data_IF_343604166378
#
_entry.id   IF_343604166378
#
_cell.length_a   1.000
_cell.length_b   1.000
_cell.length_c   1.000
_cell.angle_alpha   90.00
_cell.angle_beta   90.00
_cell.angle_gamma   90.00
#
_symmetry.space_group_name_H-M   'P 1'
#
loop_
_entity.id
_entity.type
_entity.pdbx_description
1 polymer ?
#
# COMPACT_ATOMS: atom_id res chain seq x y z
N UNK A 1 15.98 -17.70 9.64
CA UNK A 1 15.27 -16.07 9.75
C UNK A 1 15.10 -16.19 11.61
N UNK A 2 16.03 -15.42 12.26
CA UNK A 2 15.56 -15.49 13.51
C UNK A 2 14.28 -14.96 14.01
N UNK A 3 13.49 -15.47 14.88
CA UNK A 3 12.60 -14.89 15.09
C UNK A 3 12.06 -13.78 15.14
N UNK A 4 13.07 -12.79 15.91
CA UNK A 4 13.36 -11.60 16.00
C UNK A 4 12.83 -10.60 14.76
N UNK A 5 13.06 -11.28 13.30
CA UNK A 5 13.00 -11.01 11.90
C UNK A 5 11.52 -11.54 11.43
N UNK A 6 11.06 -12.30 11.96
CA UNK A 6 9.85 -12.60 11.64
C UNK A 6 8.47 -11.66 12.61
N UNK A 7 8.80 -11.54 13.76
CA UNK A 7 8.39 -10.62 14.63
C UNK A 7 8.53 -8.56 14.18
N UNK A 8 9.99 -8.45 13.71
CA UNK A 8 10.10 -7.18 13.20
C UNK A 8 8.80 -6.67 11.90
N UNK A 9 9.23 -7.90 10.99
CA UNK A 9 8.22 -7.74 9.79
C UNK A 9 6.62 -7.76 10.20
N UNK A 10 6.16 -8.36 11.22
CA UNK A 10 4.87 -8.63 11.68
C UNK A 10 4.45 -7.07 12.19
N UNK A 11 5.64 -6.87 13.18
CA UNK A 11 5.01 -5.52 13.62
C UNK A 11 5.27 -4.73 13.25
N UNK A 12 6.28 -4.18 12.13
CA UNK A 12 5.96 -3.23 11.19
C UNK A 12 4.55 -3.21 9.92
N UNK A 13 3.78 -4.53 9.14
CA UNK A 13 2.77 -5.16 8.93
C UNK A 13 1.68 -4.47 9.90
N UNK A 14 1.75 -4.50 10.88
CA UNK A 14 0.45 -4.42 11.89
C UNK A 14 0.51 -2.89 11.87
N UNK A 15 1.40 -2.00 11.81
CA UNK A 15 1.63 -0.33 11.88
C UNK A 15 0.86 0.37 10.42
N UNK A 16 0.25 -0.26 9.03
CA UNK A 16 0.01 -0.38 8.46
C UNK A 16 -1.45 0.02 8.62
N UNK A 17 -2.41 1.62 8.12
CA UNK A 17 -3.51 1.83 8.39
C UNK A 17 -4.18 2.33 7.12
N UNK A 18 -5.59 2.49 6.83
CA UNK A 18 -5.89 3.36 5.38
C UNK A 18 -5.16 4.75 5.21
N UNK A 19 -4.80 5.57 6.42
CA UNK A 19 -4.11 6.72 6.18
C UNK A 19 -2.80 6.72 5.58
N UNK A 20 -2.07 5.52 5.51
CA UNK A 20 -0.75 4.91 4.46
C UNK A 20 -0.54 4.76 3.34
N UNK A 21 -2.34 4.40 2.94
CA UNK A 21 -2.83 4.27 1.55
C UNK A 21 -2.88 5.75 0.79
N UNK A 22 -2.90 6.74 1.57
CA UNK A 22 -2.98 8.58 1.08
C UNK A 22 -1.35 8.67 0.59
N UNK A 23 -1.78 9.67 -0.27
CA UNK A 23 -0.54 10.07 -0.93
C UNK A 23 0.10 10.83 0.69
N UNK A 24 1.14 10.99 0.90
CA UNK A 24 2.34 11.64 2.31
C UNK A 24 2.24 13.08 1.93
N UNK A 25 1.35 13.96 2.60
CA UNK A 25 1.21 15.02 3.06
C UNK A 25 2.40 15.32 3.98
N UNK A 26 3.56 14.59 3.67
CA UNK A 26 4.76 15.03 4.87
C UNK A 26 5.28 16.77 4.57
N UNK A 27 4.92 17.44 5.41
CA UNK A 27 4.62 18.91 5.78
C UNK A 27 5.66 19.67 4.50
N UNK A 28 5.31 20.52 3.84
CA UNK A 28 5.28 21.46 2.81
C UNK A 28 6.47 21.18 1.31
N UNK A 29 6.91 19.81 1.03
CA UNK A 29 7.44 19.78 -0.52
C UNK A 29 6.49 19.55 -1.52
N UNK A 30 5.67 18.62 -0.98
CA UNK A 30 4.78 17.90 -2.19
C UNK A 30 3.16 18.45 -2.14
N UNK A 31 2.60 19.18 -1.46
CA UNK A 31 1.43 19.52 -1.34
C UNK A 31 0.78 19.85 -2.65
N UNK A 32 1.48 20.89 -3.09
CA UNK A 32 0.80 21.54 -4.62
C UNK A 32 1.46 20.15 -5.53
N UNK A 33 1.91 19.47 -5.43
CA UNK A 33 2.04 18.46 -6.67
C UNK A 33 0.80 17.73 -6.73
N UNK A 34 0.40 17.42 -5.31
CA UNK A 34 -0.64 16.16 -5.06
C UNK A 34 -2.01 17.31 -5.61
N UNK A 35 -1.91 18.49 -5.00
CA UNK A 35 -3.40 19.11 -5.16
C UNK A 35 -3.48 19.27 -6.99
N UNK A 36 -2.34 19.68 -7.41
CA UNK A 36 -2.06 19.67 -9.11
C UNK A 36 -2.84 17.94 -9.77
N UNK A 37 -2.61 17.65 -9.26
CA UNK A 37 -2.38 16.11 -9.98
C UNK A 37 -1.04 15.91 -10.35
N UNK A 38 -0.16 16.62 -10.36
CA UNK A 38 1.56 16.25 -10.78
C UNK A 38 2.11 15.18 -10.35
N UNK A 39 1.70 14.82 -9.39
CA UNK A 39 2.95 13.34 -8.93
C UNK A 39 2.05 12.19 -9.73
N UNK A 40 0.69 12.04 -9.83
CA UNK A 40 0.02 11.06 -10.74
C UNK A 40 0.20 11.19 -12.05
N UNK A 41 0.74 12.40 -12.84
CA UNK A 41 1.34 12.64 -14.27
C UNK A 41 2.48 11.69 -14.21
N UNK A 42 3.32 12.25 -13.07
CA UNK A 42 4.79 11.98 -13.56
C UNK A 42 5.08 10.19 -13.28
N UNK A 43 4.05 9.56 -12.33
CA UNK A 43 3.90 8.18 -11.99
C UNK A 43 3.62 7.51 -12.96
N UNK A 44 2.05 7.95 -13.39
CA UNK A 44 1.83 7.11 -14.89
C UNK A 44 2.39 6.99 -15.94
N UNK A 45 3.57 7.87 -16.56
CA UNK A 45 4.30 7.38 -17.41
C UNK A 45 5.31 6.49 -16.84
N UNK A 46 5.21 6.31 -15.83
CA UNK A 46 6.57 5.20 -15.44
C UNK A 46 5.68 3.80 -14.73
N UNK A 47 4.02 3.80 -15.10
CA UNK A 47 3.93 2.37 -14.67
C UNK A 47 3.76 1.45 -15.20
N UNK A 48 4.29 0.29 -14.97
CA UNK A 48 3.88 -1.10 -15.57
C UNK A 48 3.79 -1.88 -14.93
N UNK A 49 2.42 -3.09 -15.61
CA UNK A 49 1.95 -4.12 -15.11
C UNK A 49 0.27 -3.32 -14.59
N UNK A 50 -0.12 -2.24 -15.06
CA UNK A 50 -1.39 -1.91 -14.69
C UNK A 50 -2.22 -2.88 -14.89
N UNK A 51 -3.37 -3.07 -14.50
CA UNK A 51 -4.53 -4.10 -14.79
C UNK A 51 -5.45 -3.36 -14.42
N UNK A 52 -6.70 -3.09 -15.65
CA UNK A 52 -8.42 -3.11 -15.09
C UNK A 52 -9.25 -4.04 -15.63
N UNK A 53 -9.48 -4.43 -15.01
CA UNK A 53 -10.86 -6.02 -15.06
C UNK A 53 -10.12 -6.86 -15.50
N UNK A 54 -8.93 -7.39 -15.11
CA UNK A 54 -8.05 -8.32 -15.41
C UNK A 54 -7.83 -7.93 -17.20
N UNK A 55 -7.40 -6.85 -17.43
CA UNK A 55 -7.00 -6.66 -18.87
C UNK A 55 -6.32 -6.01 -18.40
N UNK A 56 -4.64 -6.04 -18.95
CA UNK A 56 -3.22 -4.82 -19.05
C UNK A 56 -3.16 -3.38 -19.81
N UNK A 57 -2.85 -2.75 -19.18
CA UNK A 57 -2.75 -1.82 -19.73
C UNK A 57 -1.67 -1.09 -19.99
N UNK A 58 -1.49 -0.87 -21.47
CA UNK A 58 0.35 -1.07 -21.54
C UNK A 58 0.61 0.45 -21.58
N UNK A 59 2.21 0.39 -21.34
CA UNK A 59 2.72 1.88 -21.07
C UNK A 59 2.76 2.78 -22.93
N UNK A 60 2.60 2.12 -24.31
CA UNK A 60 2.50 2.38 -24.99
C UNK A 60 1.17 3.08 -25.31
N UNK A 61 0.04 2.27 -24.59
CA UNK A 61 -1.52 3.17 -25.16
C UNK A 61 -1.39 4.41 -23.87
N UNK A 62 -0.91 4.27 -22.70
CA UNK A 62 -0.68 4.99 -21.31
C UNK A 62 -0.19 6.49 -22.46
N UNK A 63 1.19 6.47 -23.15
CA UNK A 63 2.04 7.23 -23.76
C UNK A 63 1.37 8.05 -24.50
N UNK A 64 0.36 7.24 -25.50
CA UNK A 64 -0.49 7.78 -26.83
C UNK A 64 -2.11 8.46 -26.13
N UNK A 65 -2.25 7.63 -25.19
CA UNK A 65 -3.67 9.14 -24.72
C UNK A 65 -2.59 9.92 -23.79
N UNK A 66 -1.82 10.03 -23.15
CA UNK A 66 -0.65 11.19 -22.69
C UNK A 66 -0.45 12.06 -23.88
N UNK A 67 0.23 12.07 -24.75
CA UNK A 67 0.22 12.56 -26.38
C UNK A 67 -1.02 13.46 -26.85
N UNK A 68 -2.35 12.16 -27.55
CA UNK A 68 -3.38 12.99 -27.45
C UNK A 68 -4.40 14.01 -26.66
N UNK A 69 -3.30 14.19 -25.11
CA UNK A 69 -4.91 15.13 -24.26
C UNK A 69 -3.76 15.80 -23.74
N UNK A 70 -2.54 16.17 -24.09
CA UNK A 70 -1.44 16.85 -23.82
C UNK A 70 -1.81 18.47 -23.80
N UNK A 71 -2.91 19.13 -24.74
CA UNK A 71 -3.45 20.66 -24.81
C UNK A 71 -4.74 20.55 -23.33
N UNK A 72 -5.19 19.65 -22.75
CA UNK A 72 -5.74 19.45 -21.56
C UNK A 72 -4.90 19.55 -20.01
N UNK A 73 -3.48 20.05 -20.51
CA UNK A 73 -3.01 20.58 -19.17
C UNK A 73 -2.89 21.90 -19.13
N UNK A 74 -3.50 22.67 -17.80
CA UNK A 74 -4.17 24.19 -17.65
C UNK A 74 -2.58 24.74 -16.96
N UNK A 75 -2.19 26.27 -17.61
CA UNK A 75 -1.58 26.70 -16.65
C UNK A 75 -2.08 27.49 -15.91
N UNK A 76 -1.74 27.24 -14.43
CA UNK A 76 -1.98 27.53 -13.33
C UNK A 76 -2.15 29.28 -13.33
N UNK A 77 -1.94 29.87 -12.68
CA UNK A 77 -2.18 31.13 -11.92
C UNK A 77 -0.70 31.84 -11.66
N UNK A 78 -0.37 30.76 -10.60
CA UNK A 78 1.22 30.79 -10.04
C UNK A 78 2.27 29.63 -10.84
N UNK A 79 2.30 29.40 -12.20
CA UNK A 79 3.30 28.83 -13.13
C UNK A 79 3.02 27.40 -12.80
N UNK A 80 2.19 27.09 -12.20
CA UNK A 80 2.12 25.79 -11.84
C UNK A 80 0.79 25.06 -12.51
N UNK A 81 0.96 23.95 -13.73
CA UNK A 81 0.38 23.44 -14.31
C UNK A 81 -0.81 22.41 -13.66
N UNK A 82 -2.18 22.93 -14.02
CA UNK A 82 -3.03 21.69 -13.35
C UNK A 82 -3.48 20.63 -14.13
N UNK A 83 -2.72 19.44 -13.69
CA UNK A 83 -3.35 18.30 -14.32
C UNK A 83 -4.31 17.20 -13.91
N UNK A 84 -5.27 17.75 -13.59
CA UNK A 84 -6.24 17.33 -12.93
C UNK A 84 -7.52 16.70 -14.21
N UNK A 85 -7.31 18.00 -15.19
CA UNK A 85 -8.87 17.71 -15.78
C UNK A 85 -8.14 16.78 -17.39
N UNK A 86 -7.01 16.83 -17.72
CA UNK A 86 -6.16 16.15 -18.10
C UNK A 86 -6.02 14.32 -17.60
N UNK A 87 -5.33 14.24 -16.46
CA UNK A 87 -5.35 12.78 -15.70
C UNK A 87 -6.72 12.50 -15.70
N UNK A 88 -8.35 13.24 -15.39
CA UNK A 88 -9.27 12.59 -15.33
C UNK A 88 -9.60 12.04 -16.76
N UNK A 89 -9.22 12.66 -17.64
CA UNK A 89 -9.46 12.15 -19.25
C UNK A 89 -8.85 10.85 -19.53
N UNK A 90 -7.70 11.03 -18.98
CA UNK A 90 -6.77 9.69 -19.13
C UNK A 90 -7.73 8.70 -18.30
N UNK A 91 -7.83 8.83 -17.40
CA UNK A 91 -8.56 7.53 -16.55
C UNK A 91 -10.02 6.84 -17.68
N UNK A 92 -10.61 7.85 -17.41
CA UNK A 92 -11.73 7.74 -18.23
C UNK A 92 -11.45 6.41 -19.19
N UNK A 93 -10.84 7.51 -20.27
CA UNK A 93 -10.22 6.65 -21.25
C UNK A 93 -9.80 4.94 -20.98
N UNK A 94 -8.86 5.28 -20.15
CA UNK A 94 -8.53 3.47 -20.01
C UNK A 94 -9.42 2.86 -19.29
N UNK A 95 -10.62 2.88 -18.36
CA UNK A 95 -11.53 2.36 -18.27
C UNK A 95 -12.38 2.12 -19.63
N UNK A 96 -12.91 2.77 -20.34
CA UNK A 96 -13.43 2.91 -21.51
C UNK A 96 -12.68 1.73 -22.50
N UNK A 97 -11.03 1.92 -22.72
CA UNK A 97 -11.19 1.40 -23.73
C UNK A 97 -10.82 -0.67 -23.12
N UNK A 98 -10.48 -1.10 -21.95
CA UNK A 98 -11.32 -2.15 -21.44
C UNK A 98 -12.75 -2.33 -21.15
N UNK A 99 -13.35 -1.78 -21.61
CA UNK A 99 -14.86 -2.11 -21.48
C UNK A 99 -15.02 -2.45 -20.18
N UNK A 100 -14.84 -1.58 -18.75
CA UNK A 100 -14.69 -1.86 -17.91
C UNK A 100 -16.07 -0.27 -17.46
N UNK A 101 -16.66 -0.01 -16.36
CA UNK A 101 -17.44 0.79 -16.06
C UNK A 101 -16.36 1.98 -15.53
N UNK A 102 -17.03 2.92 -15.82
CA UNK A 102 -15.98 4.39 -15.63
C UNK A 102 -16.31 4.75 -14.14
N UNK A 103 -15.63 5.03 -12.89
CA UNK A 103 -15.54 5.21 -11.92
C UNK A 103 -16.46 6.27 -12.15
N UNK A 104 -17.34 6.90 -10.92
CA UNK A 104 -17.86 8.51 -10.84
C UNK A 104 -16.39 9.43 -10.66
N UNK A 105 -16.82 10.77 -10.98
CA UNK A 105 -15.92 11.48 -10.59
C UNK A 105 -15.46 11.40 -9.48
N UNK A 106 -15.94 11.37 -8.26
CA UNK A 106 -15.45 11.58 -6.54
C UNK A 106 -13.96 10.38 -6.89
N UNK A 107 -14.48 9.31 -7.65
CA UNK A 107 -13.59 8.42 -7.08
C UNK A 107 -12.52 8.53 -8.23
N UNK A 108 -12.44 9.06 -9.35
CA UNK A 108 -11.49 9.60 -10.32
C UNK A 108 -10.73 10.83 -9.74
N UNK A 109 -11.46 11.13 -9.04
CA UNK A 109 -10.71 12.97 -8.30
C UNK A 109 -9.27 12.09 -7.42
N UNK A 110 -10.77 11.25 -6.38
CA UNK A 110 -9.88 9.98 -5.14
C UNK A 110 -8.54 9.51 -6.02
N UNK A 111 -8.25 8.96 -7.26
CA UNK A 111 -7.13 8.60 -7.66
C UNK A 111 -6.15 9.42 -8.24
N UNK A 112 -6.86 10.43 -8.69
CA UNK A 112 -5.84 11.66 -9.20
C UNK A 112 -5.39 12.25 -7.78
N UNK A 113 -5.32 12.15 -6.97
CA UNK A 113 -5.01 12.64 -5.38
C UNK A 113 -4.08 11.41 -5.31
N UNK A 114 -3.99 10.64 -5.08
CA UNK A 114 -3.14 9.03 -4.32
C UNK A 114 -3.11 7.71 -5.04
N UNK A 115 -2.76 8.08 -6.54
CA UNK A 115 -3.18 6.84 -7.24
C UNK A 115 -1.20 6.59 -7.00
N UNK A 116 -0.63 7.84 -6.68
CA UNK A 116 0.83 7.82 -6.80
C UNK A 116 1.42 6.36 -6.21
N UNK A 117 2.41 6.04 -7.00
CA UNK A 117 2.76 4.85 -7.00
C UNK A 117 3.95 4.46 -5.79
N UNK A 118 4.21 5.63 -5.31
CA UNK A 118 5.51 5.62 -4.51
C UNK A 118 4.71 6.40 -2.86
N UNK A 119 3.32 6.37 -3.11
CA UNK A 119 2.47 6.38 -2.08
C UNK A 119 2.36 4.81 -1.31
N UNK A 120 1.26 3.96 -2.23
CA UNK A 120 1.45 2.55 -2.21
C UNK A 120 2.74 1.89 -1.92
N UNK A 121 3.00 1.55 -2.98
CA UNK A 121 4.22 0.44 -3.18
C UNK A 121 5.21 1.11 -1.70
N UNK A 122 5.72 2.51 -2.32
CA UNK A 122 7.13 2.88 -1.49
C UNK A 122 7.01 2.62 0.63
N UNK A 123 5.63 3.15 0.76
CA UNK A 123 5.39 2.36 2.16
C UNK A 123 5.40 0.99 2.31
N UNK A 124 5.02 0.22 1.85
CA UNK A 124 5.17 -1.71 2.15
C UNK A 124 6.43 -1.42 1.65
N UNK A 125 7.35 -0.75 0.72
CA UNK A 125 9.03 -1.15 0.51
C UNK A 125 9.56 -0.58 1.43
N UNK A 126 9.50 0.39 2.20
CA UNK A 126 10.26 1.42 3.25
C UNK A 126 9.92 0.32 4.69
N UNK A 127 8.24 0.20 4.99
CA UNK A 127 8.37 -0.81 6.52
C UNK A 127 9.26 -2.12 6.23
N UNK A 128 9.12 -2.54 5.09
CA UNK A 128 10.02 -4.27 4.99
C UNK A 128 11.31 -3.53 4.89
N UNK A 129 11.75 -2.79 4.35
CA UNK A 129 13.46 -2.33 4.50
C UNK A 129 13.74 -1.96 6.13
N UNK A 130 12.83 -1.42 6.28
CA UNK A 130 12.75 -0.89 8.24
C UNK A 130 13.10 -2.23 8.90
N UNK A 131 12.63 -3.24 8.89
CA UNK A 131 12.39 -4.53 9.84
C UNK A 131 13.47 -5.28 8.73
N UNK A 132 14.09 -5.43 7.94
CA UNK A 132 15.17 -6.08 7.36
C UNK A 132 16.47 -5.44 7.64
N UNK A 133 16.67 -4.33 7.68
CA UNK A 133 17.77 -3.39 8.12
C UNK A 133 18.57 -3.58 9.68
N UNK A 134 18.16 -3.79 10.26
CA UNK A 134 18.64 -4.65 11.74
C UNK A 134 19.32 -5.49 11.33
N UNK A 135 19.13 -6.73 10.93
CA UNK A 135 19.60 -7.77 9.97
C UNK A 135 20.69 -7.84 9.12
N UNK A 136 21.45 -6.89 8.82
CA UNK A 136 21.98 -6.32 7.67
C UNK A 136 21.18 -7.01 6.10
N UNK A 137 19.98 -7.08 6.19
CA UNK A 137 19.43 -6.91 5.06
C UNK A 137 18.56 -6.16 4.17
N UNK A 138 19.26 -6.19 3.13
CA UNK A 138 18.86 -4.95 1.65
C UNK A 138 17.93 -5.22 0.97
N UNK A 139 16.95 -4.74 0.37
CA UNK A 139 15.72 -5.05 -0.61
C UNK A 139 16.61 -4.11 -2.08
N UNK A 140 17.20 -4.40 -2.60
CA UNK A 140 17.58 -3.77 -4.16
C UNK A 140 16.41 -3.72 -5.08
N UNK A 141 16.20 -2.19 -5.36
CA UNK A 141 14.70 -1.99 -5.91
C UNK A 141 14.56 -2.31 -7.62
N UNK A 142 15.74 -3.00 -7.89
CA UNK A 142 15.26 -3.64 -9.55
C UNK A 142 15.46 -5.14 -9.34
N UNK A 143 15.52 -5.90 -8.38
CA UNK A 143 15.28 -7.36 -8.42
C UNK A 143 13.39 -7.42 -7.56
N UNK A 144 12.81 -6.42 -8.07
CA UNK A 144 11.36 -6.53 -7.63
C UNK A 144 10.72 -6.25 -9.09
N UNK A 145 9.09 -7.10 -8.63
CA UNK A 145 8.15 -7.42 -9.62
C UNK A 145 7.28 -6.32 -8.71
N UNK A 146 6.15 -5.56 -9.46
CA UNK A 146 4.99 -4.59 -9.18
C UNK A 146 3.53 -5.01 -9.71
N UNK A 147 2.51 -5.40 -9.28
CA UNK A 147 1.25 -5.22 -9.89
C UNK A 147 0.19 -4.38 -9.44
N UNK A 148 -0.25 -3.98 -9.91
CA UNK A 148 -1.52 -3.03 -9.93
C UNK A 148 -2.73 -3.31 -10.65
N UNK A 149 -3.88 -3.54 -9.83
CA UNK A 149 -4.94 -3.86 -10.17
C UNK A 149 -6.02 -3.53 -9.87
N UNK A 150 -6.89 -2.62 -10.74
CA UNK A 150 -8.00 -2.14 -10.37
C UNK A 150 -9.39 -2.69 -11.57
N UNK A 151 -10.27 -2.87 -10.51
CA UNK A 151 -11.03 -3.28 -11.19
C UNK A 151 -12.57 -2.87 -10.62
N UNK A 152 -13.30 -1.78 -12.07
CA UNK A 152 -14.51 -1.43 -11.86
C UNK A 152 -15.79 -2.33 -12.51
N UNK A 153 -16.56 -2.72 -11.70
CA UNK A 153 -17.51 -3.07 -12.57
C UNK A 153 -18.85 -2.49 -11.70
N UNK A 154 -19.07 -0.94 -11.21
CA UNK A 154 -20.19 -0.11 -11.05
C UNK A 154 -19.54 0.83 -10.95
N UNK A 155 -20.24 2.38 -11.59
CA UNK A 155 -19.25 3.40 -11.34
C UNK A 155 -19.09 4.10 -9.68
N UNK A 156 -19.90 3.50 -8.92
CA UNK A 156 -20.06 3.67 -7.31
C UNK A 156 -18.85 2.55 -6.56
N UNK A 157 -17.98 2.04 -6.92
CA UNK A 157 -17.22 1.22 -6.37
C UNK A 157 -15.51 0.43 -7.21
N UNK A 158 -14.82 1.14 -6.43
CA UNK A 158 -13.53 0.39 -7.70
C UNK A 158 -13.17 -0.27 -6.47
N UNK A 159 -12.87 -1.49 -6.78
CA UNK A 159 -11.51 -2.49 -6.09
C UNK A 159 -9.67 -2.07 -6.11
N UNK A 160 -9.21 -1.79 -5.44
CA UNK A 160 -8.15 -1.51 -5.52
C UNK A 160 -7.23 -2.58 -5.27
N UNK A 161 -6.11 -3.41 -6.05
CA UNK A 161 -5.37 -4.47 -5.20
C UNK A 161 -3.74 -3.28 -5.60
N UNK A 162 -2.62 -3.78 -4.68
CA UNK A 162 -1.41 -3.59 -5.02
C UNK A 162 -0.42 -4.45 -4.49
N UNK A 163 0.24 -5.11 -5.31
CA UNK A 163 0.66 -6.24 -4.80
C UNK A 163 3.14 -5.91 -5.20
N UNK A 164 3.90 -6.21 -4.39
CA UNK A 164 5.53 -6.03 -4.34
C UNK A 164 5.68 -7.35 -4.51
N UNK A 165 6.74 -7.86 -5.12
CA UNK A 165 7.32 -9.24 -4.80
C UNK A 165 8.95 -8.99 -5.06
N UNK A 166 9.95 -9.17 -3.79
CA UNK A 166 11.01 -9.20 -4.12
C UNK A 166 11.55 -10.26 -4.26
N UNK A 167 12.34 -10.76 -5.00
CA UNK A 167 12.85 -12.16 -5.65
C UNK A 167 14.28 -12.31 -4.96
N UNK A 168 15.04 -11.10 -4.56
CA UNK A 168 16.34 -11.47 -3.55
C UNK A 168 16.47 -10.90 -2.42
N UNK A 169 16.69 -10.39 -1.59
CA UNK A 169 17.38 -9.82 -0.44
C UNK A 169 19.01 -10.01 -0.29
N UNK A 170 19.88 -8.85 -0.42
CA UNK A 170 21.36 -8.60 -0.33
C UNK A 170 21.94 -8.82 1.11
N UNK A 171 22.64 -9.55 1.51
CA UNK A 171 22.80 -9.35 2.49
C UNK A 171 24.19 -8.42 2.62
N UNK A 172 24.05 -7.67 3.07
CA UNK A 172 25.50 -6.99 3.46
C UNK A 172 26.85 -7.73 3.96
N UNK A 173 26.37 -8.29 5.12
CA UNK A 173 27.51 -8.73 5.75
C UNK A 173 28.33 -9.33 4.88
N UNK A 174 27.93 -10.75 4.36
CA UNK A 174 28.82 -11.88 3.49
C UNK A 174 28.94 -11.65 2.05
N UNK A 175 28.16 -10.56 1.44
CA UNK A 175 27.88 -9.63 0.24
C UNK A 175 27.04 -10.78 -0.78
N UNK A 176 26.01 -11.96 -0.18
CA UNK A 176 25.61 -12.30 -0.57
C UNK A 176 24.05 -12.18 -1.15
N UNK A 177 23.45 -12.62 -2.28
CA UNK A 177 22.06 -12.95 -2.57
C UNK A 177 21.31 -13.87 -2.10
N UNK A 178 20.61 -13.37 -1.53
CA UNK A 178 19.54 -14.31 -0.90
C UNK A 178 18.50 -14.96 -1.76
N UNK A 179 18.02 -15.22 -2.56
CA UNK A 179 16.77 -15.68 -3.40
C UNK A 179 16.00 -16.10 -2.39
N UNK A 180 14.80 -15.36 -2.36
CA UNK A 180 13.53 -15.32 -1.70
C UNK A 180 11.87 -14.42 -2.24
N UNK A 181 11.08 -15.13 -1.68
CA UNK A 181 9.91 -14.51 -2.70
C UNK A 181 9.21 -13.91 -1.66
N UNK A 182 9.88 -12.95 -0.92
CA UNK A 182 9.29 -11.83 -0.07
C UNK A 182 8.10 -10.66 -0.60
N UNK A 183 6.72 -11.50 -0.88
CA UNK A 183 5.92 -10.51 -1.23
C UNK A 183 4.80 -10.02 -0.40
N UNK A 184 4.24 -8.83 -0.60
CA UNK A 184 3.56 -7.96 0.21
C UNK A 184 2.54 -7.60 -0.54
N UNK A 185 1.33 -7.99 -0.46
CA UNK A 185 -0.02 -6.93 -1.14
C UNK A 185 -0.89 -6.30 -0.07
N UNK A 186 -1.18 -5.04 -0.86
CA UNK A 186 -2.44 -4.75 -0.09
C UNK A 186 -4.30 -4.57 -0.90
N UNK A 187 -4.78 -4.62 -0.57
CA UNK A 187 -6.25 -3.91 -1.19
C UNK A 187 -7.42 -4.33 -0.51
N UNK A 188 -8.23 -3.04 -0.98
CA UNK A 188 -9.69 -2.03 -0.56
C UNK A 188 -10.09 -1.74 -1.67
N UNK A 189 -11.38 -1.14 -1.06
CA UNK A 189 -12.30 -0.43 -2.38
C UNK A 189 -12.13 1.37 -2.05
N UNK A 190 -12.75 1.82 -3.07
CA UNK A 190 -12.86 2.88 -2.96
C UNK A 190 -14.74 2.80 -3.25
N UNK A 191 -15.24 3.46 -2.25
CA UNK A 191 -16.64 3.35 -2.19
C UNK A 191 -17.13 4.99 -2.47
N UNK A 192 -18.13 5.11 -3.74
CA UNK A 192 -18.78 6.42 -3.32
C UNK A 192 -20.01 6.14 -2.76
N UNK A 193 -20.39 6.74 -1.65
CA UNK A 193 -21.62 7.34 -0.91
C UNK A 193 -21.92 8.15 -0.05
N UNK A 194 -23.07 8.37 -0.08
CA UNK A 194 -23.57 9.90 0.59
C UNK A 194 -22.71 11.40 0.69
N UNK A 195 -22.78 11.60 -0.95
CA UNK A 195 -21.61 12.47 -1.54
C UNK A 195 -20.20 12.72 -0.87
N UNK A 196 -19.68 11.04 -1.03
CA UNK A 196 -18.34 11.26 -0.63
C UNK A 196 -17.56 9.65 -0.48
N UNK A 197 -16.32 9.98 -1.42
CA UNK A 197 -15.73 8.48 -1.01
C UNK A 197 -14.86 7.81 0.07
N UNK A 198 -15.34 6.65 0.69
CA UNK A 198 -14.83 5.56 1.65
C UNK A 198 -13.94 4.73 1.04
N UNK A 199 -12.86 4.31 2.38
CA UNK A 199 -11.77 3.44 1.87
C UNK A 199 -12.63 2.23 2.76
N UNK A 200 -13.08 1.17 1.96
CA UNK A 200 -14.08 0.42 2.88
C UNK A 200 -12.86 -1.22 2.33
N UNK A 201 -13.08 -2.59 3.55
CA UNK A 201 -12.52 -3.74 3.08
C UNK A 201 -10.88 -3.90 2.58
N UNK A 202 -10.41 -2.97 3.30
CA UNK A 202 -9.02 -2.76 2.81
C UNK A 202 -8.32 -4.18 3.80
N UNK A 203 -6.91 -4.73 3.22
CA UNK A 203 -6.63 -5.94 4.06
C UNK A 203 -5.34 -5.97 3.30
N UNK A 204 -4.34 -6.14 4.15
CA UNK A 204 -2.51 -6.23 4.17
C UNK A 204 -2.28 -7.43 3.87
N UNK A 205 -1.93 -8.41 3.37
CA UNK A 205 -1.06 -9.32 3.02
C UNK A 205 0.52 -9.12 2.80
N UNK A 206 1.51 -9.91 4.03
CA UNK A 206 2.80 -10.24 3.74
C UNK A 206 2.97 -12.14 3.42
N UNK A 207 3.28 -12.35 2.83
CA UNK A 207 4.15 -13.56 2.20
C UNK A 207 5.33 -13.69 2.90
N UNK A 208 5.92 -14.37 3.65
CA UNK A 208 7.59 -15.05 4.36
C UNK A 208 8.12 -16.13 3.55
N UNK A 209 8.69 -16.16 3.01
CA UNK A 209 9.66 -17.39 2.27
C UNK A 209 10.15 -18.35 2.60
N UNK A 210 9.97 -19.49 3.07
CA UNK A 210 11.11 -20.80 3.75
C UNK A 210 12.12 -20.16 3.53
N UNK A 211 13.04 -19.95 2.38
CA UNK A 211 14.25 -19.51 2.55
C UNK A 211 15.11 -18.76 3.24
N UNK A 212 14.35 -17.73 3.47
CA UNK A 212 14.66 -17.09 4.43
C UNK A 212 14.48 -17.79 6.46
N UNK A 213 13.62 -18.68 6.64
CA UNK A 213 13.28 -19.25 7.95
C UNK A 213 14.78 -20.32 8.11
N UNK A 214 16.25 -20.41 6.99
CA UNK A 214 16.96 -21.42 7.47
C UNK A 214 18.31 -20.33 7.71
N UNK A 215 18.23 -19.12 7.30
CA UNK A 215 19.20 -18.54 7.60
C UNK A 215 19.24 -17.83 8.57
N UNK A 216 20.44 -18.51 9.99
CA UNK A 216 20.95 -18.03 10.90
C UNK A 216 21.91 -16.62 10.50
N UNK A 217 21.11 -15.90 11.25
CA UNK A 217 21.79 -14.50 11.87
C UNK A 217 22.19 -14.75 13.00
N UNK A 218 23.77 -15.14 13.21
CA UNK A 218 24.45 -16.01 14.36
C UNK A 218 24.56 -17.10 14.91
N UNK A 219 24.75 -17.75 15.14
CA UNK A 219 24.57 -19.11 16.20
C UNK A 219 23.95 -18.97 17.19
N UNK A 220 23.16 -19.40 17.92
CA UNK A 220 22.58 -20.95 18.83
C UNK A 220 21.63 -21.40 18.85
N UNK A 221 21.22 -22.83 19.27
CA UNK A 221 20.39 -23.82 20.21
C UNK A 221 20.07 -23.34 21.71
N UNK A 222 18.58 -22.52 21.13
CA UNK A 222 18.00 -22.35 22.53
C UNK A 222 16.56 -22.04 22.10
N UNK A 223 16.56 -20.91 21.50
CA UNK A 223 15.39 -20.31 20.38
C UNK A 223 13.92 -21.32 19.90
N UNK A 224 14.65 -22.52 19.76
CA UNK A 224 13.55 -23.42 18.91
C UNK A 224 12.63 -24.27 19.71
N UNK A 225 13.57 -24.85 20.89
CA UNK A 225 12.39 -25.06 22.10
C UNK A 225 11.75 -24.33 22.60
N UNK A 226 12.12 -23.01 22.24
CA UNK A 226 11.18 -21.91 22.86
C UNK A 226 10.26 -21.42 22.07
N UNK A 227 10.28 -21.58 20.83
CA UNK A 227 9.46 -21.28 19.67
C UNK A 227 8.24 -22.32 20.15
N UNK A 228 8.73 -23.35 20.15
CA UNK A 228 6.89 -24.32 20.41
C UNK A 228 6.44 -24.12 21.62
N UNK A 229 7.42 -23.35 22.39
CA UNK A 229 6.56 -22.79 24.23
C UNK A 229 5.91 -21.95 23.79
N UNK A 230 6.55 -20.83 22.88
CA UNK A 230 5.75 -19.74 22.73
C UNK A 230 4.67 -19.74 21.85
N UNK A 231 4.77 -20.89 20.96
CA UNK A 231 3.41 -20.94 20.12
C UNK A 231 2.32 -21.22 20.74
N UNK A 232 2.36 -22.19 21.59
CA UNK A 232 1.48 -23.20 22.52
C UNK A 232 1.05 -21.63 23.35
N UNK A 233 1.37 -21.30 23.70
CA UNK A 233 1.34 -20.31 24.86
C UNK A 233 0.68 -19.07 23.94
N UNK A 234 0.64 -18.56 22.37
CA UNK A 234 -0.48 -17.75 21.87
C UNK A 234 -1.51 -18.96 21.51
N UNK A 235 -1.69 -19.96 21.11
CA UNK A 235 -2.73 -20.71 20.86
C UNK A 235 -3.33 -20.88 22.21
N UNK A 236 -3.47 -20.57 23.56
CA UNK A 236 -3.86 -20.97 24.27
C UNK A 236 -4.40 -19.69 24.72
N UNK A 237 -3.70 -18.40 25.11
CA UNK A 237 -3.97 -17.03 24.82
C UNK A 237 -5.20 -16.68 23.99
N UNK A 238 -5.16 -17.09 22.78
CA UNK A 238 -6.13 -17.00 21.50
C UNK A 238 -7.57 -17.79 21.82
N UNK A 239 -6.98 -19.12 22.27
CA UNK A 239 -8.30 -19.57 22.85
C UNK A 239 -9.13 -19.51 24.02
N UNK A 240 -8.33 -18.57 25.36
CA UNK A 240 -8.72 -17.68 26.40
C UNK A 240 -9.31 -16.37 25.71
N UNK A 241 -8.93 -15.54 25.00
CA UNK A 241 -9.47 -14.51 24.75
C UNK A 241 -10.87 -14.84 23.71
N UNK A 242 -10.83 -15.51 22.88
CA UNK A 242 -11.91 -16.20 22.31
C UNK A 242 -12.79 -16.66 23.35
N UNK A 243 -12.94 -17.60 24.05
CA UNK A 243 -13.48 -17.47 24.88
C UNK A 243 -14.22 -16.58 26.31
N UNK A 244 -12.97 -15.38 26.22
CA UNK A 244 -13.54 -14.25 26.54
C UNK A 244 -14.31 -12.99 26.10
N UNK A 245 -14.79 -13.88 24.44
CA UNK A 245 -15.43 -12.84 23.61
C UNK A 245 -14.76 -11.89 22.63
N UNK A 246 -13.49 -12.24 22.84
CA UNK A 246 -12.67 -11.05 22.03
C UNK A 246 -12.52 -11.47 20.61
N UNK A 247 -12.98 -10.50 19.44
CA UNK A 247 -12.38 -10.87 17.90
C UNK A 247 -11.21 -10.45 17.52
N UNK A 248 -10.48 -11.80 17.03
CA UNK A 248 -9.06 -11.08 16.45
C UNK A 248 -8.99 -10.74 14.86
N UNK A 249 -8.52 -9.71 14.46
CA UNK A 249 -8.99 -8.74 12.94
C UNK A 249 -7.40 -9.52 12.29
N UNK A 250 -6.94 -10.65 12.91
CA UNK A 250 -5.68 -10.83 12.18
C UNK A 250 -5.22 -12.25 12.13
N UNK A 251 -4.85 -12.82 10.65
CA UNK A 251 -5.49 -14.47 10.45
C UNK A 251 -3.46 -14.75 10.07
N UNK A 252 -3.01 -15.77 10.55
CA UNK A 252 -1.63 -16.39 10.24
C UNK A 252 -2.29 -17.55 10.01
N UNK A 253 -1.63 -17.76 8.61
CA UNK A 253 -1.68 -18.94 8.13
C UNK A 253 0.23 -19.68 7.70
N UNK A 254 -0.49 -20.92 7.67
CA UNK A 254 0.87 -21.91 7.46
C UNK A 254 0.66 -22.79 6.39
N UNK A 255 0.94 -22.69 5.05
CA UNK A 255 0.81 -23.31 4.10
C UNK A 255 1.94 -25.38 4.23
N UNK A 256 1.38 -25.91 3.00
CA UNK A 256 2.35 -27.29 3.19
C UNK A 256 3.82 -26.64 2.45
N UNK A 257 3.56 -25.66 2.04
CA UNK A 257 5.15 -24.87 1.78
C UNK A 257 5.47 -23.88 1.89
N UNK A 258 5.16 -24.14 3.82
CA UNK A 258 5.54 -23.61 5.01
C UNK A 258 6.08 -21.82 4.68
N UNK A 259 5.30 -21.28 3.70
CA UNK A 259 5.27 -19.75 3.83
C UNK A 259 4.56 -19.05 4.67
N UNK A 260 5.12 -18.16 5.92
CA UNK A 260 4.02 -17.49 6.82
C UNK A 260 2.84 -16.47 6.04
N UNK A 261 1.51 -16.87 6.26
CA UNK A 261 0.74 -16.09 5.63
C UNK A 261 0.63 -15.01 6.51
N UNK A 262 0.21 -13.60 6.71
CA UNK A 262 0.46 -12.76 7.87
C UNK A 262 -0.85 -11.75 7.21
N UNK A 263 -2.23 -11.90 7.55
CA UNK A 263 -3.55 -10.93 6.75
C UNK A 263 -3.45 -10.17 7.89
N UNK A 264 -3.64 -8.71 7.78
CA UNK A 264 -3.87 -7.74 8.71
C UNK A 264 -5.17 -6.88 8.22
N UNK A 265 -6.33 -6.57 8.58
CA UNK A 265 -7.39 -5.82 8.24
C UNK A 265 -6.73 -4.44 9.11
N UNK A 266 -7.30 -3.39 7.70
CA UNK A 266 -7.14 -1.89 8.32
C UNK A 266 -7.61 -1.34 9.31
N UNK A 267 -8.20 -1.48 9.79
CA UNK A 267 -9.67 -1.00 11.20
C UNK A 267 -10.86 -0.28 10.07
N UNK A 268 -11.45 0.75 10.63
CA UNK A 268 -12.24 1.12 10.33
C UNK A 268 -11.87 1.98 9.20
N UNK A 269 -13.34 1.99 8.33
CA UNK A 269 -13.43 2.86 7.46
C UNK A 269 -12.77 4.12 7.19
N UNK A 270 -12.11 4.92 6.10
CA UNK A 270 -11.37 5.86 6.34
C UNK A 270 -12.52 6.59 5.60
N UNK A 271 -12.41 7.90 5.62
CA UNK A 271 -13.46 8.85 4.25
C UNK A 271 -12.13 9.42 3.70
N UNK A 272 -12.59 9.89 2.54
CA UNK A 272 -11.18 10.52 1.69
C UNK A 272 -10.72 12.12 2.23
N UNK A 273 -11.91 12.55 2.95
CA UNK A 273 -11.87 14.15 3.18
C UNK A 273 -11.83 14.00 4.97
N UNK A 274 -10.27 14.24 5.30
CA UNK A 274 -10.43 14.29 6.60
C UNK A 274 -11.11 15.75 6.93
N UNK A 275 -12.19 15.25 7.98
CA UNK A 275 -12.94 16.62 8.79
C UNK A 275 -11.07 17.54 8.99
N UNK A 276 -11.07 18.77 8.48
CA UNK A 276 -9.94 19.57 9.03
C UNK A 276 -10.16 19.57 11.02
N UNK A 277 -9.35 19.38 11.60
CA UNK A 277 -9.31 19.02 13.02
C UNK A 277 -9.81 20.72 13.74
N UNK A 278 -11.49 20.43 13.61
CA UNK A 278 -11.69 22.32 14.27
C UNK A 278 -11.58 21.98 15.96
N UNK A 279 -11.28 20.72 16.37
CA UNK A 279 -10.82 21.07 17.61
C UNK A 279 -9.60 21.34 18.13
N UNK A 280 -8.58 21.54 17.01
CA UNK A 280 -7.45 22.15 17.20
C UNK A 280 -7.09 23.90 17.78
N UNK A 281 -8.53 24.56 17.40
CA UNK A 281 -8.76 25.84 18.20
C UNK A 281 -9.66 25.75 18.65
N UNK A 282 -9.03 25.50 20.05
CA UNK A 282 -9.33 26.57 21.32
C UNK A 282 -8.92 26.67 22.42
N UNK A 283 -7.56 26.91 22.11
CA UNK A 283 -6.96 26.60 22.80
C UNK A 283 -6.32 28.32 23.33
N UNK A 284 -6.82 29.48 22.65
CA UNK A 284 -6.48 30.98 22.76
C UNK A 284 -7.96 31.64 22.74
N UNK A 285 -8.40 31.43 24.01
CA UNK A 285 -9.38 32.93 24.70
C UNK A 285 -8.60 33.94 24.77
N UNK A 286 -9.22 35.30 23.69
CA UNK A 286 -8.46 36.35 23.88
C UNK A 286 -8.89 36.99 25.40
N UNK A 287 -7.63 37.47 26.07
CA UNK A 287 -8.12 38.05 27.07
C UNK A 287 -8.70 39.41 27.13
N UNK A 288 -9.77 39.79 27.65
CA UNK A 288 -9.90 40.69 27.63
C UNK A 288 -9.08 41.47 28.77
N UNK A 289 -8.38 43.04 28.61
CA UNK A 289 -8.63 44.16 28.55
C UNK A 289 -8.18 44.98 27.93
#
# INVERSE_FOLDING_TARGET
MSKEMVNALKTQTKKFKYTDLKAATKKTRNKDSISSGHLTYVDLKREHNLTINGQVITNKFINELCSKHKNMILEGENGQNNYRPFLKQIFVEMFEHVGASIPNNSIIEELITNYNQAGYTSYLSYQRQSALTPFGLLMLGNESERGIVVDCNKPDCLECSFSYRTKYVYDDHDHLRIKCNLSCSAEFQLQFKDGNVTYEDGKVLLTIPKELEDYKAGDDSLLDKLADVINKIVEYWKKLCEKLGFKFDTKVEYNSECNIKIEHKLGKPLKAIDEPDVYAVNGLKPKAQ
#
